data_IF_443547277230
#
_entry.id   IF_443547277230
#
_cell.length_a   1.000
_cell.length_b   1.000
_cell.length_c   1.000
_cell.angle_alpha   90.00
_cell.angle_beta   90.00
_cell.angle_gamma   90.00
#
_symmetry.space_group_name_H-M   'P 1'
#
loop_
_entity.id
_entity.type
_entity.pdbx_description
1 polymer ?
#
# COMPACT_ATOMS: atom_id res chain seq x y z
N UNK A 1 1.34 8.02 -14.67
CA UNK A 1 2.52 7.56 -15.92
C UNK A 1 2.10 6.83 -16.71
N UNK A 2 2.27 7.14 -17.65
CA UNK A 2 2.19 5.40 -18.85
C UNK A 2 3.46 4.68 -19.23
N UNK A 3 3.07 3.41 -19.47
CA UNK A 3 4.33 2.67 -19.22
C UNK A 3 3.66 1.33 -20.10
N UNK A 4 4.14 1.23 -21.29
CA UNK A 4 3.70 -0.16 -22.14
C UNK A 4 4.97 -1.05 -21.54
N UNK A 5 3.80 -2.41 -21.26
CA UNK A 5 4.32 -3.81 -20.83
C UNK A 5 3.75 -4.76 -21.42
N UNK A 6 4.71 -5.78 -21.89
CA UNK A 6 4.69 -7.21 -22.28
C UNK A 6 4.06 -8.23 -21.23
N UNK A 7 2.89 -8.59 -21.64
CA UNK A 7 1.86 -9.71 -20.90
C UNK A 7 1.80 -10.86 -21.66
N UNK A 8 1.67 -12.23 -20.83
CA UNK A 8 1.26 -13.69 -21.81
C UNK A 8 -0.24 -13.24 -22.48
N UNK A 9 -0.55 -14.09 -23.27
CA UNK A 9 -1.60 -13.51 -24.17
C UNK A 9 -3.18 -13.90 -23.31
N UNK A 10 -3.06 -14.98 -22.48
CA UNK A 10 -3.87 -15.26 -21.91
C UNK A 10 -4.29 -14.71 -20.69
N UNK A 11 -3.14 -14.10 -19.84
CA UNK A 11 -3.52 -13.28 -18.46
C UNK A 11 -4.32 -11.84 -19.14
N UNK A 12 -3.82 -11.52 -20.62
CA UNK A 12 -4.27 -10.55 -21.58
C UNK A 12 -5.84 -10.29 -22.04
N UNK A 13 -6.28 -11.65 -22.20
CA UNK A 13 -7.40 -12.14 -22.20
C UNK A 13 -8.67 -12.68 -21.24
N UNK A 14 -7.95 -12.87 -20.21
CA UNK A 14 -8.37 -12.67 -18.85
C UNK A 14 -8.64 -11.83 -18.35
N UNK A 15 -7.69 -11.14 -18.36
CA UNK A 15 -8.10 -9.62 -17.88
C UNK A 15 -9.60 -8.63 -18.29
N UNK A 16 -9.49 -9.05 -20.08
CA UNK A 16 -10.32 -8.27 -21.08
C UNK A 16 -11.56 -8.84 -20.82
N UNK A 17 -11.80 -10.11 -20.25
CA UNK A 17 -13.20 -10.21 -19.71
C UNK A 17 -13.58 -9.74 -18.27
N UNK A 18 -12.39 -9.78 -17.80
CA UNK A 18 -13.14 -9.11 -16.39
C UNK A 18 -13.19 -7.78 -17.01
N UNK A 19 -12.82 -6.91 -17.20
CA UNK A 19 -12.87 -5.60 -17.85
C UNK A 19 -14.60 -5.36 -18.33
N UNK A 20 -14.52 -6.43 -19.09
CA UNK A 20 -15.91 -6.15 -19.52
C UNK A 20 -17.07 -6.45 -18.75
N UNK A 21 -17.00 -7.61 -17.84
CA UNK A 21 -17.67 -8.32 -16.78
C UNK A 21 -18.30 -6.97 -15.46
N UNK A 22 -16.95 -6.16 -15.66
CA UNK A 22 -17.29 -5.33 -14.13
C UNK A 22 -17.44 -3.63 -14.90
N UNK A 23 -17.52 -3.72 -16.03
CA UNK A 23 -17.59 -2.48 -16.79
C UNK A 23 -16.53 -0.99 -16.40
N UNK A 24 -15.50 -1.89 -16.36
CA UNK A 24 -14.28 -1.21 -16.25
C UNK A 24 -13.11 -1.11 -17.41
N UNK A 25 -12.68 -0.24 -17.54
CA UNK A 25 -11.76 0.11 -18.39
C UNK A 25 -10.73 -0.86 -18.46
N UNK A 26 -9.78 -1.27 -19.01
CA UNK A 26 -8.50 -2.17 -19.39
C UNK A 26 -7.68 -1.86 -17.95
N UNK A 27 -7.21 -0.21 -17.94
CA UNK A 27 -6.00 0.29 -17.72
C UNK A 27 -6.42 0.31 -15.91
N UNK A 28 -7.61 0.39 -15.85
CA UNK A 28 -8.58 0.71 -14.16
C UNK A 28 -8.49 -1.18 -13.63
N UNK A 29 -8.37 -2.28 -14.61
CA UNK A 29 -8.17 -3.33 -13.89
C UNK A 29 -6.59 -3.76 -13.26
N UNK A 30 -5.47 -3.40 -14.65
CA UNK A 30 -4.57 -3.73 -14.30
C UNK A 30 -3.94 -2.45 -13.28
N UNK A 31 -4.40 -1.12 -13.07
CA UNK A 31 -4.03 -0.24 -12.06
C UNK A 31 -4.47 -1.11 -10.50
N UNK A 32 -5.99 -1.79 -10.30
CA UNK A 32 -6.17 -1.87 -9.30
C UNK A 32 -5.47 -3.39 -8.88
N UNK A 33 -5.35 -4.02 -10.18
CA UNK A 33 -4.37 -5.54 -9.81
C UNK A 33 -3.03 -5.77 -9.19
N UNK A 34 -2.42 -3.93 -9.63
CA UNK A 34 -0.81 -3.64 -9.20
C UNK A 34 -1.22 -2.86 -7.97
N UNK A 35 -2.27 -1.85 -7.36
CA UNK A 35 -1.81 -1.99 -5.94
C UNK A 35 -1.89 -2.86 -5.15
N UNK A 36 -3.16 -3.73 -5.40
CA UNK A 36 -3.44 -4.67 -4.40
C UNK A 36 -2.02 -5.75 -4.46
N UNK A 37 -1.37 -6.15 -5.39
CA UNK A 37 0.12 -6.68 -5.30
C UNK A 37 1.24 -6.52 -4.57
N UNK A 38 1.14 -5.15 -4.86
CA UNK A 38 1.87 -4.00 -3.92
C UNK A 38 1.67 -4.27 -2.47
N UNK A 39 0.32 -3.67 -2.29
CA UNK A 39 -0.15 -3.67 -0.50
C UNK A 39 0.08 -4.93 -0.22
N UNK A 40 -0.17 -6.28 -0.59
CA UNK A 40 0.40 -7.37 0.09
C UNK A 40 1.55 -7.67 -0.24
N UNK A 41 2.24 -7.17 -0.54
CA UNK A 41 3.69 -7.70 -0.81
C UNK A 41 4.74 -6.50 0.12
N UNK A 42 4.09 -5.10 0.84
CA UNK A 42 4.80 -3.99 1.11
C UNK A 42 4.69 -4.14 2.44
N UNK A 43 4.41 -4.80 3.79
CA UNK A 43 3.45 -4.87 5.26
C UNK A 43 4.61 -3.43 5.64
N UNK A 44 5.84 -2.79 5.12
CA UNK A 44 6.08 -1.64 5.24
C UNK A 44 5.53 -0.26 4.90
N UNK A 45 4.63 -0.52 4.07
CA UNK A 45 4.15 0.65 3.25
C UNK A 45 3.02 1.28 4.39
N UNK A 46 2.40 0.92 5.27
CA UNK A 46 1.91 1.34 6.31
C UNK A 46 2.57 1.87 7.24
N UNK A 47 3.65 1.53 7.73
CA UNK A 47 4.83 2.20 8.51
C UNK A 47 5.38 2.99 8.25
N UNK A 48 5.34 3.47 6.47
CA UNK A 48 5.90 4.26 5.68
C UNK A 48 5.04 5.74 5.71
N UNK A 49 3.77 5.07 5.85
CA UNK A 49 2.24 5.86 5.58
C UNK A 49 2.17 6.23 6.75
N UNK A 50 2.65 5.97 7.95
CA UNK A 50 2.63 6.76 9.55
C UNK A 50 3.63 7.71 9.53
N UNK A 51 5.12 7.05 9.17
CA UNK A 51 6.33 8.02 9.23
C UNK A 51 5.52 9.15 8.96
N UNK A 52 6.15 9.01 7.28
CA UNK A 52 5.00 10.52 6.51
C UNK A 52 4.56 11.53 7.16
N UNK A 53 3.10 10.74 7.39
CA UNK A 53 1.70 11.78 8.05
C UNK A 53 2.49 12.38 9.39
N UNK A 54 3.06 11.77 10.19
CA UNK A 54 4.37 11.73 11.85
C UNK A 54 4.95 13.34 11.11
N UNK A 55 5.98 12.82 10.20
CA UNK A 55 6.28 14.11 9.88
C UNK A 55 5.91 15.39 8.94
N UNK A 56 4.79 15.33 8.49
CA UNK A 56 3.75 16.56 8.24
C UNK A 56 3.08 17.08 9.37
N UNK A 57 3.07 16.08 10.40
CA UNK A 57 1.79 16.63 11.98
C UNK A 57 2.79 17.74 12.27
N UNK A 58 4.11 17.20 12.30
CA UNK A 58 4.95 17.62 13.32
C UNK A 58 4.76 17.01 14.64
N UNK A 59 5.72 16.75 15.34
CA UNK A 59 6.09 15.87 16.84
C UNK A 59 5.92 16.81 17.48
N UNK A 60 5.18 17.43 18.64
CA UNK A 60 4.88 17.89 19.92
C UNK A 60 5.88 16.92 20.77
N UNK A 61 6.77 17.58 21.20
CA UNK A 61 8.17 16.51 22.20
C UNK A 61 7.33 16.33 23.70
N UNK A 62 5.83 15.53 23.97
CA UNK A 62 5.82 15.41 25.43
C UNK A 62 6.07 13.93 26.01
N UNK A 63 7.09 14.73 27.03
CA UNK A 63 7.86 13.71 27.96
C UNK A 63 6.75 13.02 28.79
N UNK A 64 5.82 13.00 28.71
CA UNK A 64 4.77 12.01 29.34
C UNK A 64 4.60 10.97 28.30
N UNK A 65 4.78 11.40 26.88
CA UNK A 65 4.12 10.46 25.75
C UNK A 65 5.68 9.27 25.64
N UNK A 66 6.47 9.85 25.88
CA UNK A 66 7.51 9.55 25.53
C UNK A 66 8.19 8.15 26.79
N UNK A 67 8.47 8.83 27.66
CA UNK A 67 8.08 7.88 28.68
C UNK A 67 6.94 6.43 29.23
N UNK A 68 5.59 6.68 28.27
CA UNK A 68 4.65 5.88 28.55
C UNK A 68 4.88 4.77 27.08
N UNK A 69 5.41 5.67 26.04
CA UNK A 69 5.82 4.74 24.90
C UNK A 69 6.83 3.87 25.16
N UNK A 70 8.05 4.28 25.34
CA UNK A 70 9.45 3.25 25.93
C UNK A 70 8.93 2.24 26.76
N UNK A 71 7.89 2.40 27.67
CA UNK A 71 7.57 1.54 28.91
C UNK A 71 6.07 0.11 28.10
N UNK A 72 5.52 0.63 27.35
CA UNK A 72 4.88 -0.27 26.67
C UNK A 72 5.40 -0.73 25.36
N UNK A 73 6.35 -0.28 24.49
CA UNK A 73 7.53 -1.35 23.78
C UNK A 73 7.89 -2.06 24.34
N UNK A 74 8.87 -1.81 25.71
CA UNK A 74 9.76 -2.73 26.02
C UNK A 74 8.89 -4.20 26.43
N UNK A 75 7.60 -3.63 26.77
CA UNK A 75 6.93 -5.09 27.20
C UNK A 75 6.25 -6.39 25.63
N UNK A 76 6.17 -5.65 24.27
CA UNK A 76 6.03 -6.63 23.54
C UNK A 76 6.84 -7.73 22.86
N UNK A 77 7.19 -8.47 22.72
CA UNK A 77 7.87 -9.41 21.99
C UNK A 77 7.80 -9.64 20.38
N UNK A 78 9.06 -8.88 19.81
CA UNK A 78 9.08 -8.55 18.23
C UNK A 78 9.30 -9.97 17.63
#
# INVERSE_FOLDING_TARGET
MKTAISLPKDVFEKAERLALKARKSRSQIYCEALREYVARHSPDDVTDALNRAMEQIGQTEDRFVTLASERALARVEW
#
